data_IF_416393427808
#
_entry.id   IF_416393427808
#
_cell.length_a   1.000
_cell.length_b   1.000
_cell.length_c   1.000
_cell.angle_alpha   90.00
_cell.angle_beta   90.00
_cell.angle_gamma   90.00
#
_symmetry.space_group_name_H-M   'P 1'
#
loop_
_entity.id
_entity.type
_entity.pdbx_description
1 polymer ?
#
# COMPACT_ATOMS: atom_id res chain seq x y z
N UNK A 1 -7.05 -15.96 -8.16
CA UNK A 1 -7.03 -15.30 -6.88
C UNK A 1 -5.41 -15.88 -6.53
N UNK A 2 -4.97 -17.01 -5.86
CA UNK A 2 -4.12 -16.90 -4.95
C UNK A 2 -2.32 -16.80 -6.66
N UNK A 3 -3.02 -16.83 -7.72
CA UNK A 3 -1.88 -16.41 -8.67
C UNK A 3 -1.83 -14.67 -8.66
N UNK A 4 -2.98 -14.39 -8.95
CA UNK A 4 -2.72 -12.52 -8.76
C UNK A 4 -2.11 -12.03 -7.30
N UNK A 5 -2.64 -12.70 -6.20
CA UNK A 5 -1.74 -12.60 -4.86
C UNK A 5 -0.25 -12.75 -4.70
N UNK A 6 0.38 -13.79 -5.42
CA UNK A 6 1.54 -13.93 -5.87
C UNK A 6 2.18 -13.46 -6.83
N UNK A 7 1.48 -12.57 -7.74
CA UNK A 7 2.18 -11.70 -8.73
C UNK A 7 2.27 -10.43 -8.09
N UNK A 8 1.36 -10.16 -7.26
CA UNK A 8 1.22 -8.48 -6.64
C UNK A 8 2.20 -8.44 -5.59
N UNK A 9 2.63 -9.35 -4.90
CA UNK A 9 3.48 -9.78 -3.78
C UNK A 9 5.19 -10.02 -4.26
N UNK A 10 5.44 -10.41 -5.64
CA UNK A 10 6.61 -10.58 -5.91
C UNK A 10 6.57 -9.30 -6.61
N UNK A 11 5.78 -9.04 -7.45
CA UNK A 11 6.27 -7.40 -8.54
C UNK A 11 6.01 -6.41 -6.82
N UNK A 12 5.69 -6.16 -5.91
CA UNK A 12 6.28 -5.40 -5.06
C UNK A 12 7.40 -5.61 -4.12
N UNK A 13 7.58 -6.73 -4.43
CA UNK A 13 8.95 -7.18 -3.63
C UNK A 13 10.47 -7.49 -4.99
N UNK A 14 10.52 -7.12 -5.81
CA UNK A 14 10.77 -6.19 -7.03
C UNK A 14 11.08 -4.98 -7.02
N UNK A 15 9.87 -3.78 -7.21
CA UNK A 15 10.09 -2.72 -6.89
C UNK A 15 10.52 -2.25 -5.05
N UNK A 16 10.31 -2.44 -4.10
CA UNK A 16 11.07 -2.58 -3.23
C UNK A 16 12.51 -2.70 -3.27
N UNK A 17 12.80 -4.04 -3.91
CA UNK A 17 14.30 -4.52 -3.79
C UNK A 17 14.92 -3.73 -4.69
N UNK A 18 14.61 -3.24 -5.93
CA UNK A 18 15.65 -2.66 -6.77
C UNK A 18 15.64 -0.83 -6.13
N UNK A 19 14.93 -0.08 -5.26
CA UNK A 19 15.35 0.51 -4.00
C UNK A 19 15.98 0.59 -3.04
N UNK A 20 15.70 -0.70 -2.67
CA UNK A 20 16.40 -1.30 -1.06
C UNK A 20 17.65 -2.59 -1.86
N UNK A 21 18.60 -2.70 -2.19
CA UNK A 21 19.10 -4.00 -2.65
C UNK A 21 19.67 -5.03 -1.47
N UNK A 22 19.71 -4.33 0.12
CA UNK A 22 19.97 -5.36 0.90
C UNK A 22 18.65 -5.80 1.87
N UNK A 23 17.67 -5.10 0.58
CA UNK A 23 16.57 -6.04 1.72
C UNK A 23 16.36 -7.65 1.75
N UNK A 24 16.42 -7.74 2.62
CA UNK A 24 15.59 -9.30 3.15
C UNK A 24 14.58 -9.68 3.06
N UNK A 25 13.95 -10.93 2.30
CA UNK A 25 12.81 -11.62 2.09
C UNK A 25 12.25 -11.61 3.11
N UNK A 26 12.76 -12.18 4.54
CA UNK A 26 11.92 -12.28 5.71
C UNK A 26 11.13 -10.96 6.39
N UNK A 27 12.28 -9.51 6.30
CA UNK A 27 12.02 -8.57 6.64
C UNK A 27 10.79 -7.72 5.78
N UNK A 28 10.47 -8.16 4.44
CA UNK A 28 9.98 -8.00 3.49
C UNK A 28 8.47 -8.41 4.04
N UNK A 29 8.27 -9.29 4.21
CA UNK A 29 6.96 -10.67 4.16
C UNK A 29 6.48 -10.08 5.85
N UNK A 30 7.26 -9.61 6.50
CA UNK A 30 6.54 -9.03 7.83
C UNK A 30 6.39 -7.93 7.57
N UNK A 31 6.85 -6.91 6.92
CA UNK A 31 6.13 -5.84 6.81
C UNK A 31 4.79 -5.88 5.61
N UNK A 32 4.78 -6.75 4.68
CA UNK A 32 3.66 -7.50 3.94
C UNK A 32 2.23 -7.64 4.63
N UNK A 33 2.76 -8.74 5.83
CA UNK A 33 2.02 -8.91 6.83
C UNK A 33 1.40 -8.36 7.79
N UNK A 34 2.25 -7.42 8.25
CA UNK A 34 2.01 -6.32 9.11
C UNK A 34 0.92 -5.25 8.63
N UNK A 35 0.65 -4.91 7.11
CA UNK A 35 -0.04 -4.44 6.03
C UNK A 35 -1.66 -5.11 6.24
N UNK A 36 -1.10 -5.68 5.64
CA UNK A 36 -2.30 -6.51 5.10
C UNK A 36 -3.40 -7.04 6.61
N UNK A 37 -2.76 -6.94 7.42
CA UNK A 37 -3.91 -7.23 8.81
C UNK A 37 -4.18 -5.59 9.35
N UNK A 38 -3.41 -4.41 9.09
CA UNK A 38 -3.58 -3.29 9.45
C UNK A 38 -4.92 -2.97 8.28
N UNK A 39 -4.84 -3.19 6.99
CA UNK A 39 -5.88 -3.28 6.02
C UNK A 39 -7.24 -4.12 6.24
N UNK A 40 -6.83 -4.95 6.87
CA UNK A 40 -8.39 -6.11 7.33
C UNK A 40 -9.76 -5.31 7.84
N UNK A 41 -9.01 -5.05 8.59
CA UNK A 41 -9.92 -3.67 9.76
C UNK A 41 -10.53 -2.60 8.85
N UNK A 42 -9.73 -1.91 8.31
CA UNK A 42 -9.80 -0.83 7.65
C UNK A 42 -10.37 -0.73 6.34
N UNK A 43 -10.55 -1.97 5.49
CA UNK A 43 -11.38 -2.29 4.47
C UNK A 43 -12.64 -2.38 4.46
N UNK A 44 -13.70 -2.31 4.95
CA UNK A 44 -14.69 -2.15 4.79
C UNK A 44 -14.97 -0.45 5.36
N UNK A 45 -14.18 0.56 5.80
CA UNK A 45 -14.16 1.99 5.90
C UNK A 45 -13.81 2.37 4.09
N UNK A 46 -12.54 1.89 4.04
CA UNK A 46 -12.09 2.25 2.60
C UNK A 46 -13.21 1.78 1.30
N UNK A 47 -13.67 0.78 1.34
CA UNK A 47 -14.86 0.62 0.45
C UNK A 47 -15.63 1.27 0.76
N UNK A 48 -17.13 1.43 1.90
CA UNK A 48 -18.01 2.66 2.19
C UNK A 48 -17.61 4.32 1.47
N UNK A 49 -15.82 4.69 1.80
CA UNK A 49 -15.17 5.92 1.56
C UNK A 49 -15.35 5.87 -0.18
N UNK A 50 -14.85 5.00 -0.78
CA UNK A 50 -14.69 4.84 -2.02
C UNK A 50 -16.16 4.79 -2.97
N UNK A 51 -17.02 3.85 -2.61
CA UNK A 51 -18.87 4.32 -2.65
C UNK A 51 -18.92 5.58 -2.96
N UNK A 52 -19.23 6.14 -1.46
CA UNK A 52 -19.56 7.63 -1.12
C UNK A 52 -18.87 8.42 -2.45
N UNK A 53 -17.69 8.27 -2.90
CA UNK A 53 -17.43 9.34 -3.29
C UNK A 53 -17.91 8.96 -5.28
N UNK A 54 -18.04 7.26 -5.39
CA UNK A 54 -18.65 7.10 -6.98
C UNK A 54 -20.19 7.49 -6.68
N UNK A 55 -20.90 7.62 -5.27
CA UNK A 55 -22.03 8.45 -5.27
C UNK A 55 -22.22 10.01 -6.19
N UNK A 56 -21.36 10.70 -5.43
CA UNK A 56 -21.72 11.83 -6.11
C UNK A 56 -21.28 12.12 -7.75
N UNK A 57 -20.53 11.25 -8.09
CA UNK A 57 -19.57 10.81 -9.81
C UNK A 57 -21.14 10.28 -10.44
N UNK A 58 -21.84 9.58 -9.86
CA UNK A 58 -23.14 8.61 -10.05
C UNK A 58 -23.67 10.12 -10.09
N UNK A 59 -24.36 10.82 -9.44
CA UNK A 59 -25.09 11.83 -9.29
C UNK A 59 -24.99 12.99 -10.63
N UNK A 60 -23.42 13.02 -10.69
CA UNK A 60 -23.22 14.06 -11.47
C UNK A 60 -23.39 13.52 -13.01
N UNK A 61 -23.44 12.13 -13.23
CA UNK A 61 -23.75 11.43 -14.65
C UNK A 61 -24.90 11.07 -14.67
N UNK A 62 -25.66 11.37 -13.94
CA UNK A 62 -27.21 11.73 -13.75
C UNK A 62 -27.92 12.91 -14.25
N UNK A 63 -27.11 13.95 -13.67
CA UNK A 63 -27.46 15.18 -14.06
C UNK A 63 -27.07 15.21 -15.67
N UNK A 64 -25.91 14.74 -16.14
CA UNK A 64 -25.84 15.34 -17.24
C UNK A 64 -26.42 14.05 -18.50
N UNK A 65 -27.27 13.08 -18.13
CA UNK A 65 -27.99 12.17 -18.50
C UNK A 65 -26.46 11.27 -19.53
N UNK A 66 -25.73 10.99 -18.76
CA UNK A 66 -24.54 10.49 -19.53
C UNK A 66 -24.97 8.70 -19.27
N UNK A 67 -24.24 7.96 -19.84
CA UNK A 67 -24.49 6.42 -19.67
C UNK A 67 -23.84 5.83 -18.21
N UNK A 68 -24.44 5.70 -17.44
CA UNK A 68 -23.81 5.26 -16.05
C UNK A 68 -23.28 3.68 -16.14
N UNK A 69 -23.67 3.37 -17.19
CA UNK A 69 -22.75 1.77 -16.72
C UNK A 69 -21.15 1.90 -17.37
N UNK A 70 -20.70 3.31 -17.96
CA UNK A 70 -19.65 3.37 -18.13
C UNK A 70 -18.60 3.27 -16.65
N UNK A 71 -19.38 3.89 -15.59
CA UNK A 71 -18.86 3.73 -14.37
C UNK A 71 -18.89 2.80 -13.58
N UNK A 72 -19.61 1.59 -14.35
CA UNK A 72 -19.45 0.01 -13.04
C UNK A 72 -18.37 -0.55 -13.23
N UNK A 73 -17.47 -0.09 -14.17
CA UNK A 73 -16.12 -1.01 -13.94
C UNK A 73 -14.81 -0.03 -13.11
N UNK A 74 -15.21 1.39 -13.54
CA UNK A 74 -14.19 1.94 -12.35
C UNK A 74 -15.01 1.98 -10.75
N UNK A 75 -16.16 2.01 -10.63
CA UNK A 75 -16.94 1.54 -9.71
C UNK A 75 -15.95 -0.01 -9.38
N UNK A 76 -15.98 -1.06 -9.97
CA UNK A 76 -15.85 -2.45 -9.47
C UNK A 76 -14.13 -2.05 -9.18
N UNK A 77 -13.46 -1.73 -9.77
CA UNK A 77 -11.97 -1.77 -10.05
C UNK A 77 -11.66 -0.76 -8.78
N UNK A 78 -12.26 0.25 -8.30
CA UNK A 78 -12.08 1.21 -7.21
C UNK A 78 -12.11 0.50 -6.23
N UNK A 79 -13.18 -0.06 -5.83
CA UNK A 79 -13.62 -0.90 -4.41
C UNK A 79 -12.80 -1.75 -4.19
N UNK A 80 -12.68 -2.36 -5.22
CA UNK A 80 -11.99 -3.95 -5.08
C UNK A 80 -10.16 -4.25 -5.46
N UNK A 81 -9.29 -3.12 -6.39
CA UNK A 81 -7.86 -2.60 -5.93
C UNK A 81 -7.60 -1.35 -5.15
N UNK A 82 -8.31 -0.49 -4.83
CA UNK A 82 -8.23 0.48 -4.14
C UNK A 82 -7.35 0.22 -2.96
N UNK A 83 -7.78 -0.96 -2.01
CA UNK A 83 -7.50 -1.11 -0.82
C UNK A 83 -6.19 -1.69 -0.91
N UNK A 84 -5.30 -2.69 -1.98
CA UNK A 84 -4.84 -3.33 -2.53
C UNK A 84 -3.30 -1.63 -2.62
N UNK A 85 -4.03 -1.23 -3.37
CA UNK A 85 -2.89 0.07 -3.62
C UNK A 85 -2.74 0.85 -2.81
N UNK A 86 -3.75 1.00 -1.47
CA UNK A 86 -3.33 1.25 -0.17
C UNK A 86 -2.07 0.56 0.61
N UNK A 87 -2.26 -0.94 0.40
CA UNK A 87 -1.32 -1.71 1.20
C UNK A 87 0.35 -1.94 0.07
N UNK A 88 -0.30 -1.38 -0.90
CA UNK A 88 1.11 -0.97 -1.54
C UNK A 88 1.61 -0.17 -1.24
N UNK A 89 1.18 1.22 -1.17
CA UNK A 89 1.93 2.32 -0.88
C UNK A 89 2.33 2.25 0.87
N UNK A 90 1.74 1.97 1.76
CA UNK A 90 1.85 1.79 2.99
C UNK A 90 3.41 1.06 3.35
N UNK A 91 3.38 -0.56 2.42
CA UNK A 91 4.53 -1.43 2.66
C UNK A 91 5.78 -0.18 1.86
N UNK A 92 5.27 -0.26 0.98
CA UNK A 92 6.80 0.61 0.11
C UNK A 92 7.19 2.15 0.94
N UNK A 93 6.21 2.91 1.65
CA UNK A 93 6.32 3.82 2.39
C UNK A 93 7.58 3.62 3.85
N UNK A 94 7.10 2.28 3.94
CA UNK A 94 7.95 1.93 5.44
C UNK A 94 9.12 1.21 5.13
N UNK A 95 9.31 0.85 3.92
CA UNK A 95 10.57 0.28 3.12
C UNK A 95 11.97 1.45 3.19
N UNK A 96 10.94 2.56 2.53
CA UNK A 96 11.58 4.04 2.49
C UNK A 96 12.06 4.49 3.53
N UNK A 97 11.20 4.89 4.53
CA UNK A 97 11.30 5.23 5.60
C UNK A 97 12.96 4.87 6.46
N UNK A 98 12.58 3.39 6.48
CA UNK A 98 13.78 2.14 7.42
C UNK A 98 15.27 2.90 6.82
N UNK A 99 15.02 3.10 5.42
CA UNK A 99 16.23 3.42 4.73
C UNK A 99 16.60 4.72 5.04
N UNK A 100 15.89 5.82 4.86
CA UNK A 100 16.24 7.16 5.78
C UNK A 100 16.90 7.30 6.78
N UNK A 101 16.38 6.04 7.85
CA UNK A 101 16.39 6.39 9.27
C UNK A 101 18.01 5.72 9.90
N UNK A 102 18.80 5.65 8.69
CA UNK A 102 20.31 4.74 9.22
C UNK A 102 21.17 5.76 9.85
N UNK A 103 21.87 5.57 11.06
CA UNK A 103 21.96 6.44 11.78
C UNK A 103 22.98 7.30 11.83
N UNK A 104 22.54 8.65 13.38
CA UNK A 104 23.36 9.60 13.46
C UNK A 104 24.72 8.43 14.50
N UNK A 105 25.37 8.29 13.64
CA UNK A 105 27.23 7.75 14.49
C UNK A 105 27.09 8.94 15.43
N UNK A 106 26.60 9.08 16.72
CA UNK A 106 27.26 9.35 18.22
C UNK A 106 28.72 8.41 18.47
N UNK A 107 29.54 8.80 17.70
CA UNK A 107 30.75 8.25 17.59
C UNK A 107 31.77 9.24 18.81
N UNK A 108 32.08 8.75 20.20
CA UNK A 108 32.71 9.39 20.57
C UNK A 108 32.80 9.14 22.64
N UNK A 109 33.93 8.46 22.65
CA UNK A 109 34.17 7.92 23.47
C UNK A 109 34.58 6.70 25.29
N UNK A 110 33.88 5.76 24.96
CA UNK A 110 34.41 5.25 25.77
C UNK A 110 36.07 4.77 26.05
N UNK A 111 36.25 6.00 27.16
CA UNK A 111 37.66 5.80 27.03
C UNK A 111 38.37 5.35 28.73
N UNK A 112 38.67 3.86 28.57
CA UNK A 112 39.34 2.86 29.91
C UNK A 112 40.08 3.59 29.97
N UNK A 113 40.53 4.01 31.40
CA UNK A 113 41.29 3.99 32.24
C UNK A 113 41.10 3.67 33.54
N UNK A 114 41.43 2.87 34.13
CA UNK A 114 42.48 2.86 35.23
C UNK A 114 43.37 2.92 36.14
#
# INVERSE_FOLDING_TARGET
ILFAAISYVVVLYYDCKRLHPSLEVPVFLKQVGLAFLYVLPVYPFLAVLISFGFLFVINIFEFFHWDEQILNTPIYFGVLYGPFSFVYWRVKEKIVQERSTLPTVNGGGGRVLG
#
